data_IF_357988224114
#
_entry.id   IF_357988224114
#
_cell.length_a   1.000
_cell.length_b   1.000
_cell.length_c   1.000
_cell.angle_alpha   90.00
_cell.angle_beta   90.00
_cell.angle_gamma   90.00
#
_symmetry.space_group_name_H-M   'P 1'
#
loop_
_entity.id
_entity.type
_entity.pdbx_description
1 polymer ?
#
# COMPACT_ATOMS: atom_id res chain seq x y z
N UNK A 1 0.86 36.27 25.21
CA UNK A 1 -0.41 36.56 24.24
C UNK A 1 -1.24 35.23 23.81
N UNK A 2 -2.56 35.22 23.87
CA UNK A 2 -3.36 33.89 23.18
C UNK A 2 -3.33 33.93 22.31
N UNK A 3 -3.50 32.57 22.15
CA UNK A 3 -3.10 32.53 20.21
C UNK A 3 -5.28 32.68 19.79
N UNK A 4 -5.72 32.48 20.50
CA UNK A 4 -7.02 32.65 19.98
C UNK A 4 -7.53 34.07 21.31
N UNK A 5 -8.12 34.65 20.62
CA UNK A 5 -8.95 36.17 20.88
C UNK A 5 -10.50 35.90 21.10
N UNK A 6 -10.96 36.62 22.32
CA UNK A 6 -12.39 35.94 22.71
C UNK A 6 -12.75 34.75 23.60
N UNK A 7 -11.74 34.25 23.74
CA UNK A 7 -12.07 32.15 23.95
C UNK A 7 -12.77 32.29 25.50
N UNK A 8 -12.46 33.48 26.24
CA UNK A 8 -12.97 33.87 27.84
C UNK A 8 -14.48 34.02 27.82
N UNK A 9 -14.95 34.67 26.77
CA UNK A 9 -15.80 35.49 26.72
C UNK A 9 -16.65 34.02 25.84
N UNK A 10 -16.33 32.93 25.40
CA UNK A 10 -17.37 31.60 24.52
C UNK A 10 -16.96 31.40 25.62
N UNK A 11 -16.17 30.76 26.67
CA UNK A 11 -16.35 30.04 27.57
C UNK A 11 -17.65 29.78 28.71
N UNK A 12 -17.17 32.02 29.05
CA UNK A 12 -18.55 31.93 29.81
C UNK A 12 -20.25 32.33 29.68
N UNK A 13 -19.91 31.80 28.39
CA UNK A 13 -21.49 31.70 27.90
C UNK A 13 -21.77 29.96 27.86
N UNK A 14 -20.55 29.30 27.58
CA UNK A 14 -20.67 28.22 27.33
C UNK A 14 -20.62 27.31 28.76
N UNK A 15 -20.45 27.69 29.21
CA UNK A 15 -20.04 27.28 31.26
C UNK A 15 -21.49 27.17 31.47
N UNK A 16 -22.50 27.73 31.47
CA UNK A 16 -23.85 26.86 32.56
C UNK A 16 -24.85 26.04 31.51
N UNK A 17 -23.90 25.78 30.52
CA UNK A 17 -24.56 24.63 29.46
C UNK A 17 -23.43 23.71 29.01
N UNK A 18 -22.16 23.26 29.83
CA UNK A 18 -21.47 22.14 30.14
C UNK A 18 -21.74 20.98 30.19
N UNK A 19 -22.53 20.77 31.44
CA UNK A 19 -22.90 19.93 32.07
C UNK A 19 -23.66 18.90 30.73
N UNK A 20 -24.42 19.51 29.79
CA UNK A 20 -25.25 18.84 28.56
C UNK A 20 -24.56 18.58 27.55
N UNK A 21 -23.81 19.48 27.41
CA UNK A 21 -22.14 18.84 26.35
C UNK A 21 -21.83 18.47 26.87
N UNK A 22 -21.03 17.85 28.01
CA UNK A 22 -20.01 16.74 28.84
C UNK A 22 -20.83 15.49 28.85
N UNK A 23 -22.18 15.19 28.69
CA UNK A 23 -23.13 14.27 28.53
C UNK A 23 -22.78 13.84 27.09
N UNK A 24 -23.10 14.66 26.39
CA UNK A 24 -23.05 14.11 24.75
C UNK A 24 -21.80 13.70 24.00
N UNK A 25 -20.47 14.46 24.94
CA UNK A 25 -19.34 14.85 24.32
C UNK A 25 -18.40 13.19 24.71
N UNK A 26 -19.00 13.03 25.71
CA UNK A 26 -18.33 11.10 26.47
C UNK A 26 -18.89 10.64 25.52
N UNK A 27 -20.52 10.48 25.37
CA UNK A 27 -20.51 8.88 24.53
C UNK A 27 -20.12 9.47 23.36
N UNK A 28 -19.48 10.50 22.28
CA UNK A 28 -18.58 10.23 21.25
C UNK A 28 -16.81 9.88 21.42
N UNK A 29 -16.12 10.33 22.83
CA UNK A 29 -15.60 10.23 23.39
C UNK A 29 -15.10 8.93 23.39
N UNK A 30 -16.08 8.60 24.42
CA UNK A 30 -15.68 6.84 24.27
C UNK A 30 -15.70 5.84 22.73
N UNK A 31 -16.85 6.33 21.81
CA UNK A 31 -16.38 6.10 20.21
C UNK A 31 -14.68 6.47 19.68
N UNK A 32 -14.41 7.66 20.07
CA UNK A 32 -12.87 8.18 19.29
C UNK A 32 -12.31 6.83 20.01
N UNK A 33 -12.23 7.02 21.89
CA UNK A 33 -11.33 6.15 22.18
C UNK A 33 -11.23 4.29 21.63
N UNK A 34 -12.68 4.12 21.69
CA UNK A 34 -12.36 2.44 21.15
C UNK A 34 -11.80 2.57 19.69
N UNK A 35 -11.97 3.61 18.65
CA UNK A 35 -11.60 3.70 17.32
C UNK A 35 -9.64 3.84 17.57
N UNK A 36 -9.40 5.11 18.53
CA UNK A 36 -7.93 4.47 18.59
C UNK A 36 -7.14 3.49 19.59
N UNK A 37 -7.83 2.97 20.20
CA UNK A 37 -7.81 1.76 20.98
C UNK A 37 -7.24 0.16 19.70
N UNK A 38 -7.89 0.43 18.52
CA UNK A 38 -8.05 -0.67 17.31
C UNK A 38 -6.53 -0.93 17.12
N UNK A 39 -6.01 -2.06 17.30
CA UNK A 39 -5.32 -2.25 16.78
C UNK A 39 -4.28 -2.22 15.40
N UNK A 40 -3.72 -1.28 15.18
CA UNK A 40 -3.78 -0.62 13.99
C UNK A 40 -2.30 -1.32 13.02
N UNK A 41 -1.97 -2.16 13.62
CA UNK A 41 -0.69 -3.18 12.86
C UNK A 41 -0.77 -3.46 11.41
N UNK A 42 -2.10 -3.51 11.27
CA UNK A 42 -1.97 -4.21 10.07
C UNK A 42 -2.14 -2.87 8.82
N UNK A 43 -2.25 -1.92 8.94
CA UNK A 43 -2.24 -0.80 7.99
C UNK A 43 -0.55 -0.46 8.19
N UNK A 44 -0.28 -0.02 9.64
CA UNK A 44 1.21 -0.06 9.61
C UNK A 44 2.43 -1.01 8.31
N UNK A 45 2.06 -2.15 8.73
CA UNK A 45 3.07 -3.56 7.89
C UNK A 45 2.34 -3.02 6.30
N UNK A 46 0.97 -3.10 5.84
CA UNK A 46 0.45 -2.63 4.52
C UNK A 46 1.38 -1.36 3.88
N UNK A 47 1.09 -0.26 4.81
CA UNK A 47 1.95 0.92 4.39
C UNK A 47 3.72 0.95 3.98
N UNK A 48 4.21 0.08 4.81
CA UNK A 48 5.64 -0.73 5.06
C UNK A 48 5.80 -0.98 3.32
N UNK A 49 4.85 -2.10 3.22
CA UNK A 49 4.90 -2.96 2.05
C UNK A 49 4.92 -2.03 0.94
N UNK A 50 4.01 -1.31 1.01
CA UNK A 50 3.89 -0.02 -0.03
C UNK A 50 4.82 0.85 -0.10
N UNK A 51 5.41 1.28 0.68
CA UNK A 51 6.93 1.77 0.65
C UNK A 51 7.68 1.49 0.29
N UNK A 52 7.84 0.39 0.64
CA UNK A 52 8.96 -0.82 0.07
C UNK A 52 9.21 -0.70 -1.06
N UNK A 53 8.18 -1.52 -1.74
CA UNK A 53 7.78 -1.73 -3.22
C UNK A 53 8.15 -0.02 -4.30
N UNK A 54 7.52 0.92 -3.49
CA UNK A 54 7.35 2.32 -4.69
C UNK A 54 9.25 2.75 -4.20
N UNK A 55 9.82 2.49 -3.41
CA UNK A 55 11.60 2.69 -3.18
C UNK A 55 12.23 1.78 -4.74
N UNK A 56 11.92 0.76 -4.70
CA UNK A 56 12.53 -0.30 -5.42
C UNK A 56 12.04 -0.16 -7.16
N UNK A 57 10.80 0.66 -6.82
CA UNK A 57 10.12 0.97 -8.38
C UNK A 57 10.51 2.11 -8.58
N UNK A 58 11.07 3.09 -7.89
CA UNK A 58 11.80 3.99 -8.42
C UNK A 58 13.07 3.80 -9.20
N UNK A 59 13.71 2.86 -8.32
CA UNK A 59 15.25 2.68 -8.79
C UNK A 59 15.01 1.93 -9.91
N UNK A 60 14.02 1.01 -10.31
CA UNK A 60 13.78 0.09 -11.38
C UNK A 60 13.49 1.23 -12.25
N UNK A 61 12.66 1.85 -12.43
CA UNK A 61 11.90 3.06 -13.34
C UNK A 61 13.36 3.95 -13.52
N UNK A 62 13.94 5.11 -12.78
CA UNK A 62 15.23 5.21 -12.81
C UNK A 62 16.06 4.79 -14.06
N UNK A 63 16.48 3.20 -13.09
CA UNK A 63 17.57 2.92 -14.82
C UNK A 63 16.95 2.41 -15.36
N UNK A 64 16.01 1.95 -15.85
CA UNK A 64 14.69 1.27 -17.29
C UNK A 64 14.72 2.45 -18.13
N UNK A 65 14.42 3.66 -17.72
CA UNK A 65 14.61 4.68 -18.38
C UNK A 65 15.51 5.70 -18.69
N UNK A 66 16.96 5.60 -17.99
CA UNK A 66 17.87 6.32 -18.09
C UNK A 66 17.22 8.02 -17.51
N UNK A 67 16.36 7.90 -16.70
CA UNK A 67 16.09 9.46 -15.98
C UNK A 67 16.88 9.81 -14.66
N UNK A 68 18.00 10.57 -15.06
CA UNK A 68 18.62 10.77 -13.58
C UNK A 68 18.02 11.62 -12.17
N UNK A 69 17.00 12.29 -12.43
CA UNK A 69 16.10 12.99 -11.63
C UNK A 69 14.57 12.69 -11.70
N UNK A 70 14.38 11.34 -11.33
CA UNK A 70 12.89 11.01 -11.11
C UNK A 70 11.91 11.46 -9.72
N UNK A 71 12.49 11.76 -9.26
CA UNK A 71 12.10 12.33 -7.56
C UNK A 71 11.19 13.71 -8.05
N UNK A 72 11.87 14.64 -9.06
CA UNK A 72 11.30 15.96 -9.47
C UNK A 72 10.38 15.19 -10.83
N UNK A 73 9.89 14.32 -10.87
CA UNK A 73 8.73 13.78 -11.70
C UNK A 73 7.55 13.92 -10.94
N UNK A 74 8.00 13.79 -9.60
CA UNK A 74 6.48 13.89 -8.94
C UNK A 74 5.72 12.56 -9.07
N UNK A 75 5.43 11.30 -9.71
CA UNK A 75 4.72 10.66 -10.26
C UNK A 75 3.75 10.33 -8.91
N UNK A 76 2.79 9.61 -8.97
CA UNK A 76 2.41 8.83 -7.82
C UNK A 76 2.49 7.04 -7.77
N UNK A 77 2.13 6.32 -6.65
CA UNK A 77 2.68 5.12 -7.24
C UNK A 77 1.74 4.55 -8.34
N UNK A 78 0.59 4.94 -8.42
CA UNK A 78 -0.61 4.46 -9.91
C UNK A 78 0.21 4.75 -11.02
N UNK A 79 0.87 5.93 -11.12
CA UNK A 79 1.59 6.19 -12.49
C UNK A 79 2.58 5.34 -12.40
N UNK A 80 3.59 5.64 -11.34
CA UNK A 80 4.69 4.57 -11.57
C UNK A 80 4.24 3.08 -11.82
N UNK A 81 3.41 2.74 -11.46
CA UNK A 81 2.64 1.43 -11.75
C UNK A 81 2.47 1.48 -13.63
N UNK A 82 1.81 2.53 -13.53
CA UNK A 82 1.70 2.08 -15.01
C UNK A 82 2.74 2.42 -15.98
N UNK A 83 3.72 2.74 -15.61
CA UNK A 83 5.44 2.97 -16.17
C UNK A 83 6.06 1.64 -16.06
N UNK A 84 5.47 0.49 -15.41
CA UNK A 84 6.26 -0.90 -15.22
C UNK A 84 5.69 -1.34 -16.69
N UNK A 85 6.69 -2.26 -17.24
CA UNK A 85 6.55 -3.40 -18.39
C UNK A 85 5.62 -4.05 -17.70
N UNK A 86 5.02 -4.66 -19.46
CA UNK A 86 3.78 -5.31 -19.11
C UNK A 86 4.20 -6.70 -19.99
N UNK A 87 5.03 -6.78 -20.57
CA UNK A 87 5.64 -8.13 -21.10
C UNK A 87 6.97 -8.42 -21.36
N UNK A 88 7.64 -9.40 -21.65
CA UNK A 88 9.21 -9.23 -21.92
C UNK A 88 10.43 -8.53 -20.69
N UNK A 89 9.41 -8.77 -19.46
CA UNK A 89 10.02 -8.28 -18.41
C UNK A 89 9.90 -9.22 -17.29
N UNK A 90 10.79 -9.54 -16.34
CA UNK A 90 10.63 -9.94 -14.94
C UNK A 90 9.82 -8.61 -14.58
N UNK A 91 9.56 -7.91 -14.24
CA UNK A 91 8.39 -7.16 -13.41
C UNK A 91 6.81 -7.22 -13.58
N UNK A 92 6.84 -7.43 -15.22
CA UNK A 92 5.54 -7.85 -16.12
C UNK A 92 4.93 -9.20 -14.85
N UNK A 93 5.68 -9.99 -14.11
CA UNK A 93 5.27 -10.74 -13.19
C UNK A 93 4.59 -10.47 -12.66
N UNK A 94 5.29 -9.63 -11.44
CA UNK A 94 4.72 -9.08 -10.29
C UNK A 94 3.78 -7.74 -10.10
N UNK A 95 3.45 -7.07 -11.63
CA UNK A 95 2.87 -6.02 -11.89
C UNK A 95 1.31 -5.97 -11.37
N UNK A 96 0.31 -7.45 -11.35
CA UNK A 96 -0.56 -7.20 -10.82
C UNK A 96 -0.80 -7.09 -9.59
N UNK A 97 0.33 -8.05 -8.68
CA UNK A 97 0.34 -8.06 -7.25
C UNK A 97 0.61 -6.24 -6.45
N UNK A 98 1.60 -5.75 -7.29
CA UNK A 98 1.45 -4.60 -7.30
C UNK A 98 0.54 -3.62 -7.32
N UNK A 99 -0.46 -3.53 -8.33
CA UNK A 99 -1.53 -3.04 -8.28
C UNK A 99 -2.61 -3.35 -7.29
N UNK A 100 -2.53 -4.76 -7.19
CA UNK A 100 -3.62 -5.72 -5.79
C UNK A 100 -3.06 -4.61 -4.71
N UNK A 101 -1.85 -4.69 -4.43
CA UNK A 101 -1.07 -3.79 -2.93
C UNK A 101 -1.61 -2.40 -3.13
N UNK A 102 -1.55 -1.63 -3.79
CA UNK A 102 -2.48 -0.35 -3.83
C UNK A 102 -3.78 -0.55 -3.68
N UNK A 103 -4.22 -1.15 -4.54
CA UNK A 103 -5.57 -1.33 -3.94
C UNK A 103 -5.93 -1.61 -2.52
N UNK A 104 -5.16 -2.45 -1.93
CA UNK A 104 -5.59 -2.98 -0.47
C UNK A 104 -5.13 -1.83 0.50
N UNK A 105 -4.20 -0.92 -0.03
CA UNK A 105 -3.65 0.14 0.93
C UNK A 105 -4.63 1.11 1.02
N UNK A 106 -5.06 1.44 -0.75
CA UNK A 106 -6.06 2.64 -0.11
C UNK A 106 -7.51 2.09 0.48
N UNK A 107 -7.79 0.94 0.61
CA UNK A 107 -9.13 0.69 1.63
C UNK A 107 -8.69 1.06 2.83
N UNK A 108 -7.38 0.41 3.24
CA UNK A 108 -6.52 1.37 4.28
C UNK A 108 -6.61 2.31 5.07
N UNK A 109 -6.39 3.01 3.93
CA UNK A 109 -5.87 4.59 3.89
C UNK A 109 -7.41 5.45 3.88
N UNK A 110 -8.25 5.02 3.96
CA UNK A 110 -9.76 5.58 3.55
C UNK A 110 -10.43 4.94 4.59
N UNK A 111 -10.90 3.85 5.34
CA UNK A 111 -11.20 3.55 6.06
C UNK A 111 -10.93 2.96 7.77
N UNK A 112 -11.37 3.51 8.91
CA UNK A 112 -10.49 3.51 9.95
C UNK A 112 -10.92 1.74 10.34
N UNK A 113 -12.03 0.95 9.78
CA UNK A 113 -11.98 -0.35 10.46
C UNK A 113 -11.44 -1.32 9.07
N UNK A 114 -10.78 -0.71 8.25
CA UNK A 114 -10.41 -1.52 7.28
C UNK A 114 -10.06 -3.31 7.69
N UNK A 115 -10.20 -4.32 7.12
CA UNK A 115 -9.42 -5.57 7.35
C UNK A 115 -9.32 -5.88 5.94
N UNK A 116 -8.52 -6.73 5.59
CA UNK A 116 -8.51 -8.03 4.65
C UNK A 116 -8.34 -9.48 4.67
N UNK A 117 -8.99 -10.17 3.94
CA UNK A 117 -9.80 -11.51 4.07
C UNK A 117 -8.32 -11.94 2.92
N UNK A 118 -7.73 -13.41 3.22
CA UNK A 118 -7.24 -13.89 2.19
C UNK A 118 -7.56 -13.74 0.81
N UNK A 119 -8.87 -14.62 0.83
CA UNK A 119 -9.48 -14.53 -0.51
C UNK A 119 -9.61 -12.93 -1.53
N UNK A 120 -9.55 -11.80 -0.67
CA UNK A 120 -9.11 -10.72 -1.79
C UNK A 120 -8.01 -10.65 -1.73
N UNK A 121 -6.88 -10.98 -1.80
CA UNK A 121 -5.33 -10.54 -2.34
C UNK A 121 -5.08 -11.19 -3.50
N UNK A 122 -6.21 -11.47 -4.16
CA UNK A 122 -6.23 -12.30 -5.63
C UNK A 122 -5.03 -12.11 -6.69
N UNK A 123 -4.31 -11.42 -7.09
CA UNK A 123 -2.91 -11.82 -7.51
C UNK A 123 -1.81 -12.03 -6.96
N UNK A 124 -1.56 -11.21 -5.77
CA UNK A 124 -0.80 -11.68 -4.61
C UNK A 124 -0.91 -13.05 -3.94
N UNK A 125 -2.22 -13.55 -4.19
CA UNK A 125 -2.17 -14.84 -3.50
C UNK A 125 -1.60 -15.86 -5.33
N UNK A 126 -1.55 -15.48 -6.37
CA UNK A 126 -1.31 -16.52 -7.70
C UNK A 126 0.07 -16.44 -7.37
N UNK A 127 0.96 -15.15 -7.55
CA UNK A 127 2.21 -14.99 -7.39
C UNK A 127 2.94 -15.47 -6.28
N UNK A 128 2.57 -15.64 -5.27
CA UNK A 128 2.95 -16.22 -3.96
C UNK A 128 2.85 -17.47 -3.94
N UNK A 129 1.55 -18.18 -4.28
CA UNK A 129 1.05 -19.59 -4.38
C UNK A 129 2.12 -19.90 -5.53
N UNK A 130 2.69 -19.58 -6.35
CA UNK A 130 3.73 -19.92 -7.45
C UNK A 130 4.99 -20.22 -7.12
N UNK A 131 5.68 -18.98 -6.68
CA UNK A 131 7.01 -18.75 -6.47
C UNK A 131 7.00 -19.60 -5.18
N UNK A 132 6.36 -19.77 -3.68
CA UNK A 132 6.45 -19.96 -2.27
C UNK A 132 5.75 -21.17 -2.30
N UNK A 133 5.25 -22.41 -3.01
CA UNK A 133 3.95 -22.88 -3.02
C UNK A 133 3.82 -23.87 -1.23
N UNK A 134 5.01 -23.75 -0.33
CA UNK A 134 5.11 -25.14 0.27
C UNK A 134 4.97 -23.65 1.63
N UNK A 135 4.94 -22.29 1.27
CA UNK A 135 4.75 -21.06 2.34
C UNK A 135 3.37 -21.50 3.36
N UNK A 136 3.03 -21.04 4.04
CA UNK A 136 1.99 -21.17 4.86
C UNK A 136 2.54 -19.81 5.69
N UNK A 137 1.29 -18.85 5.79
CA UNK A 137 1.02 -18.01 6.55
C UNK A 137 -0.93 -17.37 7.08
N UNK A 138 -0.25 -16.98 8.08
CA UNK A 138 -1.12 -17.33 9.36
C UNK A 138 -2.23 -16.27 9.30
N UNK A 139 -1.93 -14.87 8.31
CA UNK A 139 -2.75 -13.77 8.37
C UNK A 139 -2.72 -13.37 6.61
N UNK A 140 -3.58 -12.22 6.39
CA UNK A 140 -3.02 -12.19 4.69
C UNK A 140 -2.05 -11.05 4.98
N UNK A 141 -1.92 -10.38 5.96
CA UNK A 141 -0.21 -9.24 5.66
C UNK A 141 0.84 -9.79 6.09
N UNK A 142 1.09 -11.27 6.62
CA UNK A 142 2.19 -11.57 6.05
C UNK A 142 2.57 -12.51 4.78
N UNK A 143 1.12 -12.65 4.04
CA UNK A 143 1.16 -12.78 3.00
C UNK A 143 1.78 -11.77 1.68
N UNK A 144 1.26 -10.82 1.87
CA UNK A 144 1.48 -9.45 1.92
C UNK A 144 2.64 -8.93 1.83
N UNK A 145 3.41 -9.47 3.20
CA UNK A 145 5.12 -9.20 3.69
C UNK A 145 6.08 -9.97 2.18
N UNK A 146 5.05 -11.31 2.32
CA UNK A 146 6.46 -12.11 1.46
C UNK A 146 6.30 -11.79 -0.16
N UNK A 147 5.21 -11.19 -0.56
CA UNK A 147 5.15 -10.62 -2.01
C UNK A 147 5.87 -9.77 -1.99
N UNK A 148 5.91 -8.75 -0.89
CA UNK A 148 6.55 -8.05 -1.01
C UNK A 148 8.26 -7.92 -1.35
N UNK A 149 8.47 -8.72 -0.84
CA UNK A 149 10.09 -9.75 -0.86
C UNK A 149 10.35 -9.93 -2.55
N UNK A 150 9.30 -10.79 -2.87
CA UNK A 150 9.67 -10.95 -4.17
C UNK A 150 8.92 -9.84 -5.56
N UNK A 151 8.42 -9.09 -5.02
CA UNK A 151 8.14 -8.15 -6.26
C UNK A 151 9.59 -7.70 -6.39
N UNK A 152 10.13 -6.94 -4.69
CA UNK A 152 11.76 -6.12 -4.94
C UNK A 152 12.75 -7.02 -5.43
N UNK A 153 12.46 -8.46 -5.76
CA UNK A 153 13.57 -9.31 -6.28
C UNK A 153 13.43 -9.27 -7.88
N UNK A 154 12.13 -9.30 -8.40
CA UNK A 154 11.92 -8.81 -9.67
C UNK A 154 11.81 -7.75 -9.80
N UNK A 155 12.29 -6.49 -9.09
CA UNK A 155 12.59 -5.29 -9.70
C UNK A 155 14.26 -4.54 -9.90
N UNK A 156 14.87 -5.84 -8.90
CA UNK A 156 16.07 -5.72 -8.71
C UNK A 156 16.87 -6.35 -9.85
N UNK A 157 17.57 -5.52 -10.52
CA UNK A 157 18.42 -5.21 -12.18
C UNK A 157 18.45 -7.08 -12.24
N UNK A 158 17.96 -7.82 -13.17
CA UNK A 158 18.68 -8.95 -13.15
C UNK A 158 20.34 -9.16 -14.18
N UNK A 159 20.96 -10.26 -13.07
CA UNK A 159 22.18 -9.53 -14.38
C UNK A 159 22.01 -10.01 -15.64
N UNK A 160 22.84 -9.66 -16.82
CA UNK A 160 23.16 -9.52 -18.02
C UNK A 160 22.49 -11.11 -18.35
N UNK A 161 23.47 -11.97 -18.03
CA UNK A 161 23.47 -13.49 -18.13
C UNK A 161 21.82 -13.99 -18.05
N UNK A 162 21.14 -13.61 -16.79
CA UNK A 162 19.56 -14.20 -16.65
C UNK A 162 18.96 -13.39 -17.24
N UNK A 163 19.01 -12.03 -18.16
CA UNK A 163 18.14 -11.32 -19.09
C UNK A 163 17.03 -12.16 -19.92
N UNK A 164 18.65 -12.86 -20.58
CA UNK A 164 17.61 -13.64 -21.59
C UNK A 164 16.71 -14.63 -22.04
N UNK A 165 17.10 -15.30 -20.37
CA UNK A 165 16.33 -16.60 -19.71
C UNK A 165 14.77 -16.10 -19.10
N UNK A 166 14.80 -14.79 -18.85
CA UNK A 166 13.66 -13.89 -18.74
C UNK A 166 13.19 -13.53 -19.49
N UNK A 167 13.57 -13.19 -20.75
CA UNK A 167 13.32 -12.81 -21.58
C UNK A 167 11.91 -13.83 -22.05
N UNK A 168 13.00 -14.68 -22.52
CA UNK A 168 11.74 -16.67 -22.93
C UNK A 168 11.21 -16.84 -22.08
N UNK A 169 11.43 -16.76 -21.14
CA UNK A 169 9.99 -17.19 -20.08
C UNK A 169 8.91 -16.67 -20.02
N UNK A 170 9.28 -15.16 -20.47
CA UNK A 170 7.77 -14.13 -20.24
C UNK A 170 7.43 -13.49 -21.20
N UNK A 171 8.33 -14.03 -22.35
CA UNK A 171 7.73 -13.82 -23.44
C UNK A 171 6.03 -14.31 -24.48
N UNK A 172 5.42 -15.49 -23.63
CA UNK A 172 4.71 -15.84 -23.70
C UNK A 172 3.71 -15.19 -22.56
N UNK A 173 3.91 -14.84 -21.82
CA UNK A 173 2.80 -13.90 -20.62
C UNK A 173 2.28 -12.57 -21.22
N UNK A 174 0.73 -13.02 -20.73
CA UNK A 174 0.22 -11.83 -21.31
C UNK A 174 -0.68 -11.32 -20.41
N UNK A 175 -0.56 -10.27 -19.98
CA UNK A 175 -1.39 -10.29 -18.50
C UNK A 175 -3.10 -9.22 -19.25
N UNK A 176 -3.59 -10.11 -19.02
CA UNK A 176 -4.86 -9.92 -19.16
C UNK A 176 -5.53 -8.56 -18.19
N UNK A 177 -5.59 -7.36 -19.27
CA UNK A 177 -5.70 -5.98 -18.74
C UNK A 177 -7.34 -6.28 -18.67
N UNK A 178 -8.02 -6.38 -16.98
CA UNK A 178 -9.49 -6.58 -16.86
C UNK A 178 -9.51 -4.79 -16.17
N UNK A 179 -9.59 -3.74 -17.36
CA UNK A 179 -9.85 -2.56 -17.63
C UNK A 179 -11.24 -2.46 -17.81
N UNK A 180 -12.52 -2.84 -17.50
CA UNK A 180 -13.73 -2.18 -16.96
C UNK A 180 -14.52 -2.12 -15.93
#
# INVERSE_FOLDING_TARGET
MREIEGIEEAAEILRPHMEEFDQNFEIENENFKAILRTEHDDLGRILKSHLIIESYMDRFLTSHYGIDDFDDVRLSFAQKTKLLPTAANAVAFVKPGIKKLNTIRNHFGHNLDARVEMHELGAINDIVGLIRPTAQFNCPVEKIEAFTTIACTWMIITPPELQELFMQAFSNIRVRSQDL
#
